data_IF_372167315468
#
_entry.id   IF_372167315468
#
_cell.length_a   1.000
_cell.length_b   1.000
_cell.length_c   1.000
_cell.angle_alpha   90.00
_cell.angle_beta   90.00
_cell.angle_gamma   90.00
#
_symmetry.space_group_name_H-M   'P 1'
#
loop_
_entity.id
_entity.type
_entity.pdbx_description
1 polymer ?
#
# COMPACT_ATOMS: atom_id res chain seq x y z
N UNK A 1 3.53 9.82 -10.65
CA UNK A 1 4.92 10.07 -11.10
C UNK A 1 6.01 9.10 -11.46
N UNK A 2 5.89 8.22 -12.14
CA UNK A 2 7.09 7.26 -12.67
C UNK A 2 8.08 7.85 -13.33
N UNK A 3 9.48 7.96 -12.88
CA UNK A 3 10.66 9.21 -13.26
C UNK A 3 11.19 7.67 -13.93
N UNK A 4 12.13 8.11 -15.22
CA UNK A 4 12.96 6.99 -15.96
C UNK A 4 13.99 6.18 -15.20
N UNK A 5 14.49 6.50 -14.24
CA UNK A 5 15.54 5.57 -13.00
C UNK A 5 14.51 4.72 -12.66
N UNK A 6 13.07 4.85 -12.25
CA UNK A 6 12.42 4.15 -11.69
C UNK A 6 11.83 3.17 -13.06
N UNK A 7 11.80 3.62 -13.97
CA UNK A 7 11.14 2.29 -15.15
C UNK A 7 12.48 1.59 -15.30
N UNK A 8 13.45 2.07 -15.47
CA UNK A 8 14.79 1.18 -15.79
C UNK A 8 15.45 0.42 -14.48
N UNK A 9 15.05 0.77 -13.42
CA UNK A 9 15.31 -0.03 -12.52
C UNK A 9 14.01 -1.25 -12.50
N UNK A 10 12.37 -1.42 -12.49
CA UNK A 10 11.30 -1.51 -12.89
C UNK A 10 12.32 -2.92 -13.92
N UNK A 11 12.10 -2.71 -15.12
CA UNK A 11 12.62 -3.55 -16.39
C UNK A 11 13.89 -4.27 -15.82
N UNK A 12 14.90 -3.69 -15.19
CA UNK A 12 16.59 -4.49 -14.59
C UNK A 12 15.78 -5.56 -13.83
N UNK A 13 14.79 -6.02 -12.99
CA UNK A 13 14.43 -6.49 -11.73
C UNK A 13 13.23 -7.53 -12.14
N UNK A 14 11.99 -7.05 -13.27
CA UNK A 14 11.27 -8.01 -13.72
C UNK A 14 11.14 -8.56 -15.29
N UNK A 15 12.58 -7.84 -16.08
CA UNK A 15 12.49 -7.76 -17.45
C UNK A 15 11.36 -7.15 -18.23
N UNK A 16 10.24 -6.79 -17.97
CA UNK A 16 9.11 -6.08 -18.15
C UNK A 16 8.41 -5.44 -16.90
N UNK A 17 7.37 -5.26 -17.05
CA UNK A 17 6.15 -4.39 -15.63
C UNK A 17 6.06 -5.97 -14.92
N UNK A 18 6.01 -5.84 -13.58
CA UNK A 18 5.54 -6.36 -12.75
C UNK A 18 3.90 -6.05 -12.87
N UNK A 19 2.98 -7.39 -12.31
CA UNK A 19 1.66 -7.72 -12.29
C UNK A 19 1.21 -6.53 -11.38
N UNK A 20 1.53 -6.85 -10.29
CA UNK A 20 1.01 -6.00 -8.96
C UNK A 20 2.02 -4.63 -8.35
N UNK A 21 1.53 -3.88 -8.01
CA UNK A 21 2.58 -2.82 -6.84
C UNK A 21 1.63 -2.32 -5.77
N UNK A 22 2.52 -2.86 -4.34
CA UNK A 22 2.37 -2.41 -3.32
C UNK A 22 2.61 -1.05 -3.00
N UNK A 23 1.67 -0.33 -3.10
CA UNK A 23 2.15 1.59 -2.96
C UNK A 23 1.68 1.80 -1.61
N UNK A 24 2.51 2.80 -0.97
CA UNK A 24 2.47 3.73 0.30
C UNK A 24 3.02 5.03 0.60
N UNK A 25 3.59 5.74 1.44
CA UNK A 25 4.20 7.19 1.80
C UNK A 25 3.25 8.20 1.58
N UNK A 26 4.31 9.04 1.35
CA UNK A 26 3.48 10.73 1.37
C UNK A 26 4.07 11.72 0.10
N UNK A 27 3.28 12.70 -0.50
CA UNK A 27 1.92 12.84 0.27
C UNK A 27 1.35 11.97 -0.39
N UNK A 28 -0.07 11.67 0.04
CA UNK A 28 -1.18 10.53 0.01
C UNK A 28 -1.93 11.03 -1.76
N UNK A 29 -2.30 12.44 -1.84
CA UNK A 29 -2.63 13.36 -2.72
C UNK A 29 -2.04 13.93 -3.61
N UNK A 30 -1.08 13.71 -3.78
CA UNK A 30 0.18 14.71 -4.37
C UNK A 30 0.84 13.23 -4.94
N UNK A 31 1.97 12.85 -4.51
CA UNK A 31 3.48 11.76 -4.91
C UNK A 31 2.64 10.48 -4.80
N UNK A 32 1.79 10.01 -4.03
CA UNK A 32 1.54 8.71 -3.92
C UNK A 32 0.02 8.65 -4.78
N UNK A 33 -1.07 9.78 -5.53
CA UNK A 33 -1.64 9.74 -6.34
C UNK A 33 -1.52 9.75 -7.65
N UNK A 34 -0.23 10.35 -7.57
CA UNK A 34 -0.03 10.43 -9.26
C UNK A 34 0.87 9.33 -9.77
N UNK A 35 1.47 8.83 -8.82
CA UNK A 35 1.92 7.69 -8.73
C UNK A 35 0.94 6.14 -9.20
N UNK A 36 0.27 6.28 -8.37
CA UNK A 36 -1.13 5.46 -8.93
C UNK A 36 -1.51 5.32 -10.10
N UNK A 37 -1.76 6.62 -10.23
CA UNK A 37 -2.48 6.88 -11.97
C UNK A 37 -1.88 5.98 -12.92
N UNK A 38 -0.21 6.53 -12.94
CA UNK A 38 0.38 6.59 -13.85
C UNK A 38 0.97 4.69 -13.94
N UNK A 39 1.01 4.12 -12.45
CA UNK A 39 0.95 2.59 -12.88
C UNK A 39 -0.27 1.52 -13.12
N UNK A 40 -1.40 2.53 -12.90
CA UNK A 40 -2.97 2.07 -13.47
C UNK A 40 -3.09 2.10 -15.22
N UNK A 41 -2.62 3.17 -15.61
CA UNK A 41 -2.41 3.47 -17.00
C UNK A 41 -1.46 2.52 -17.75
N UNK A 42 -0.34 1.79 -17.11
CA UNK A 42 0.19 1.23 -17.76
C UNK A 42 0.12 -0.15 -16.82
N UNK A 43 -1.49 -0.61 -16.77
CA UNK A 43 -1.96 -1.59 -16.44
C UNK A 43 -1.48 -2.73 -15.40
N UNK A 44 -0.97 -2.28 -14.48
CA UNK A 44 0.08 -2.52 -13.00
C UNK A 44 -1.45 -2.57 -12.24
N UNK A 45 -1.72 -3.15 -11.42
CA UNK A 45 -2.42 -3.61 -10.24
C UNK A 45 -1.74 -2.97 -9.24
N UNK A 46 -2.73 -2.21 -8.63
CA UNK A 46 -2.19 -1.03 -7.33
C UNK A 46 -2.91 -1.62 -5.91
N UNK A 47 -2.12 -2.09 -4.85
CA UNK A 47 -2.94 -2.07 -3.81
C UNK A 47 -2.21 -1.06 -2.95
N UNK A 48 -2.97 -0.07 -2.79
CA UNK A 48 -2.63 1.33 -1.75
C UNK A 48 -3.22 0.45 -0.24
N UNK A 49 -1.70 1.00 0.43
CA UNK A 49 -1.86 0.51 1.61
C UNK A 49 -2.12 1.69 2.44
N UNK A 50 -3.47 1.83 2.72
CA UNK A 50 -4.33 2.79 3.75
C UNK A 50 -3.78 3.18 4.54
N UNK A 51 -3.23 2.51 5.89
CA UNK A 51 -2.59 2.84 7.28
C UNK A 51 -1.31 3.24 7.02
N UNK A 52 -0.83 3.29 5.82
CA UNK A 52 1.08 3.15 5.52
C UNK A 52 0.66 5.19 4.73
N UNK A 53 -0.30 5.24 4.73
CA UNK A 53 -0.54 6.91 3.44
C UNK A 53 -0.79 8.05 4.84
N UNK A 54 0.17 9.19 4.26
CA UNK A 54 0.21 9.84 4.76
C UNK A 54 0.06 11.51 3.98
N UNK A 55 -0.52 12.22 4.96
CA UNK A 55 -0.64 13.74 4.16
C UNK A 55 -0.37 15.08 5.22
N UNK A 56 -0.12 15.83 4.51
CA UNK A 56 -0.27 16.96 6.02
C UNK A 56 -1.81 17.12 6.56
N UNK A 57 -2.81 17.32 5.87
CA UNK A 57 -3.92 17.11 7.08
C UNK A 57 -4.93 15.64 6.57
N UNK A 58 -5.36 15.50 7.32
CA UNK A 58 -6.26 13.68 6.84
C UNK A 58 -7.38 13.54 6.26
N UNK A 59 -8.08 15.09 5.74
CA UNK A 59 -8.81 15.49 4.71
C UNK A 59 -8.04 15.14 3.39
N UNK A 60 -7.13 15.70 3.00
CA UNK A 60 -6.64 15.61 1.98
C UNK A 60 -5.93 13.85 1.73
N UNK A 61 -5.62 13.14 2.36
CA UNK A 61 -5.38 11.93 2.23
C UNK A 61 -6.53 11.00 2.61
N UNK A 62 -7.19 11.38 2.73
CA UNK A 62 -8.68 10.29 3.11
C UNK A 62 -8.94 10.39 1.77
N UNK A 63 -9.40 11.64 1.39
CA UNK A 63 -10.23 12.49 -0.42
C UNK A 63 -9.21 11.41 -1.63
N UNK A 64 -8.00 11.61 -1.45
CA UNK A 64 -6.97 10.73 -2.23
C UNK A 64 -7.69 9.53 -2.19
N UNK A 65 -7.16 8.70 -1.26
CA UNK A 65 -7.85 7.44 -0.42
C UNK A 65 -9.04 7.17 -1.36
N UNK A 66 -10.11 7.81 -1.47
CA UNK A 66 -11.23 7.49 -2.19
C UNK A 66 -11.22 7.60 -3.68
N UNK A 67 -10.76 8.87 -4.01
CA UNK A 67 -10.13 9.03 -5.81
C UNK A 67 -9.91 7.86 -6.07
N UNK A 68 -8.56 7.22 -5.58
CA UNK A 68 -7.78 6.14 -5.99
C UNK A 68 -8.44 4.87 -5.95
N UNK A 69 -9.66 4.85 -4.98
CA UNK A 69 -10.30 3.61 -4.95
C UNK A 69 -11.37 3.41 -6.82
N UNK A 70 -11.58 4.61 -6.32
CA UNK A 70 -12.78 4.55 -7.54
C UNK A 70 -11.61 4.71 -8.90
N UNK A 71 -10.14 5.01 -8.65
CA UNK A 71 -9.97 5.04 -9.81
C UNK A 71 -9.41 3.51 -10.53
N UNK A 72 -9.41 2.41 -9.40
CA UNK A 72 -9.31 1.39 -9.77
C UNK A 72 -8.51 1.11 -8.96
N UNK A 73 -7.44 1.34 -7.95
CA UNK A 73 -6.98 1.12 -6.61
C UNK A 73 -7.21 -0.29 -5.92
N UNK A 74 -6.71 -1.49 -5.55
CA UNK A 74 -7.36 -2.19 -4.62
C UNK A 74 -7.21 -1.25 -2.96
N UNK A 75 -7.63 -1.04 -2.39
CA UNK A 75 -7.82 -0.48 -0.73
C UNK A 75 -7.07 -1.20 0.03
N UNK A 76 -6.07 -1.71 0.72
CA UNK A 76 -6.08 -2.69 1.76
C UNK A 76 -4.79 -1.66 3.42
N UNK A 77 -4.53 -2.87 3.64
CA UNK A 77 -3.54 -2.32 5.35
C UNK A 77 -2.36 -3.04 4.81
N UNK A 78 -1.53 -2.65 5.81
CA UNK A 78 0.03 -3.17 5.89
C UNK A 78 -0.03 -4.97 6.48
N UNK A 79 -1.29 -4.82 7.30
CA UNK A 79 -1.49 -6.70 7.99
C UNK A 79 -1.82 -7.60 6.87
N UNK A 80 -3.14 -7.06 5.85
CA UNK A 80 -3.68 -7.99 5.20
C UNK A 80 -2.64 -8.00 3.95
N UNK A 81 -1.97 -6.90 3.51
CA UNK A 81 -0.58 -7.16 2.32
C UNK A 81 0.43 -8.25 2.78
N UNK A 82 0.74 -8.21 4.61
CA UNK A 82 2.03 -9.13 4.89
C UNK A 82 1.51 -10.49 4.93
N UNK A 83 -0.08 -10.87 5.41
CA UNK A 83 -0.74 -12.19 4.97
C UNK A 83 -1.62 -12.54 3.91
N UNK A 84 -1.61 -11.85 3.06
CA UNK A 84 -1.90 -12.05 1.40
C UNK A 84 -0.62 -12.96 0.95
N UNK A 85 0.24 -11.74 0.98
CA UNK A 85 1.58 -12.58 0.65
C UNK A 85 2.31 -14.03 1.29
N UNK A 86 1.40 -14.02 2.42
CA UNK A 86 1.97 -15.23 3.64
C UNK A 86 1.62 -16.10 2.74
N UNK A 87 0.21 -16.33 2.70
CA UNK A 87 -0.94 -17.50 1.94
C UNK A 87 -1.31 -18.19 2.82
N UNK A 88 -0.60 -18.67 3.90
CA UNK A 88 -1.21 -19.74 4.92
C UNK A 88 -0.08 -20.00 6.45
N UNK A 89 -0.54 -19.82 7.06
CA UNK A 89 -0.66 -19.96 8.65
C UNK A 89 0.28 -20.83 8.98
N UNK A 90 0.37 -21.90 8.09
CA UNK A 90 1.36 -23.05 8.18
C UNK A 90 3.25 -22.78 7.69
N UNK A 91 2.68 -21.85 6.67
CA UNK A 91 3.85 -21.22 6.48
C UNK A 91 5.31 -20.87 6.93
N UNK A 92 6.33 -21.92 7.01
CA UNK A 92 7.43 -21.62 7.74
C UNK A 92 7.95 -20.52 8.43
N UNK A 93 7.82 -19.37 7.68
CA UNK A 93 8.16 -17.90 8.07
C UNK A 93 7.12 -17.33 8.73
N UNK A 94 5.86 -18.14 8.88
CA UNK A 94 4.75 -17.56 9.57
C UNK A 94 4.70 -16.81 11.16
N UNK A 95 5.34 -17.57 12.28
CA UNK A 95 5.70 -16.95 13.43
C UNK A 95 7.02 -15.66 13.54
N UNK A 96 7.48 -15.88 12.21
CA UNK A 96 8.57 -14.88 12.20
C UNK A 96 8.12 -13.85 11.90
N UNK A 97 7.26 -13.37 10.90
CA UNK A 97 6.61 -12.10 10.34
C UNK A 97 5.00 -12.04 10.97
N UNK A 98 4.23 -12.96 11.96
CA UNK A 98 3.45 -12.30 12.28
C UNK A 98 3.60 -11.25 13.22
N UNK A 99 5.14 -11.31 13.69
CA UNK A 99 5.23 -10.25 15.14
C UNK A 99 5.46 -9.03 14.04
N UNK A 100 5.64 -8.83 12.98
CA UNK A 100 5.42 -7.19 12.23
C UNK A 100 4.35 -6.86 12.60
N UNK A 101 2.75 -7.27 12.71
CA UNK A 101 1.70 -6.72 12.75
C UNK A 101 1.05 -6.94 14.48
N UNK A 102 1.94 -7.21 15.20
CA UNK A 102 1.36 -6.85 16.83
C UNK A 102 1.13 -5.87 17.55
N UNK A 103 1.67 -5.24 16.76
CA UNK A 103 0.86 -3.58 16.85
C UNK A 103 0.32 -2.95 15.93
N UNK A 104 -0.57 -2.95 16.11
CA UNK A 104 -1.40 -2.09 15.56
C UNK A 104 -1.31 -0.77 14.94
N UNK A 105 -1.43 -0.66 13.30
CA UNK A 105 -0.97 0.92 13.14
C UNK A 105 -1.60 1.90 13.57
N UNK A 106 -0.98 3.28 13.55
CA UNK A 106 -1.69 4.33 14.65
C UNK A 106 -3.19 4.91 13.71
N UNK A 107 -3.50 4.44 12.69
CA UNK A 107 -5.15 4.85 11.99
C UNK A 107 -5.77 3.66 12.49
N UNK A 108 -5.51 2.13 12.47
CA UNK A 108 -5.84 1.04 13.31
C UNK A 108 -6.17 1.19 15.11
N UNK A 109 -6.69 2.28 15.58
CA UNK A 109 -6.42 2.22 16.67
C UNK A 109 -7.63 1.48 17.55
N UNK A 110 -8.41 0.59 16.77
CA UNK A 110 -9.41 -0.64 17.52
C UNK A 110 -8.45 -1.02 19.05
N UNK A 111 -7.37 -1.10 19.12
CA UNK A 111 -6.54 -1.57 20.53
C UNK A 111 -6.88 -0.31 21.65
N UNK A 112 -7.31 0.71 21.37
CA UNK A 112 -7.00 2.06 22.52
C UNK A 112 -8.34 2.12 22.88
N UNK A 113 -9.23 1.62 22.33
CA UNK A 113 -10.75 1.98 22.84
C UNK A 113 -11.34 0.85 23.72
N UNK A 114 -10.66 0.10 23.94
CA UNK A 114 -10.87 -0.88 25.38
C UNK A 114 -10.73 -0.29 26.26
N UNK A 115 -10.52 0.79 26.92
CA UNK A 115 -10.55 1.75 28.55
C UNK A 115 -11.74 2.44 28.86
N UNK A 116 -13.33 1.78 28.71
CA UNK A 116 -13.68 3.19 29.29
C UNK A 116 -14.86 1.72 30.42
#
# INVERSE_FOLDING_TARGET
MIIPELEAKVKEIFGDKPDDVVLYGLESHICVEQTAIDLLEKKINVFLVADCLISRLNQDRDLAIERLRNAGCVVTTSESVIFDLMGDKNHPKFDVVRKFVNTPSADMQLAKAAKL
#
